data_IF_425252319114
#
_entry.id   IF_425252319114
#
_cell.length_a   1.000
_cell.length_b   1.000
_cell.length_c   1.000
_cell.angle_alpha   90.00
_cell.angle_beta   90.00
_cell.angle_gamma   90.00
#
_symmetry.space_group_name_H-M   'P 1'
#
loop_
_entity.id
_entity.type
_entity.pdbx_description
1 polymer ?
#
# COMPACT_ATOMS: atom_id res chain seq x y z
N UNK A 1 16.38 2.24 5.56
CA UNK A 1 15.81 3.73 6.37
C UNK A 1 13.97 2.97 6.80
N UNK A 2 13.68 3.01 8.41
CA UNK A 2 12.18 2.58 8.56
C UNK A 2 11.15 4.02 9.02
N UNK A 3 10.14 3.74 8.11
CA UNK A 3 9.43 4.30 7.81
C UNK A 3 8.27 3.84 8.33
N UNK A 4 7.32 4.86 9.67
CA UNK A 4 6.58 3.87 10.22
C UNK A 4 5.35 4.97 9.53
N UNK A 5 4.24 5.32 9.04
CA UNK A 5 3.15 6.19 9.07
C UNK A 5 2.05 5.47 9.79
N UNK A 6 1.95 6.16 10.71
CA UNK A 6 0.14 5.90 11.68
C UNK A 6 -0.89 7.01 11.31
N UNK A 7 -2.21 6.89 11.04
CA UNK A 7 -2.71 7.98 10.70
C UNK A 7 -3.89 7.55 10.66
N UNK A 8 -4.97 8.01 11.53
CA UNK A 8 -6.44 7.32 12.00
C UNK A 8 -6.20 5.77 12.03
N UNK A 9 -6.40 5.29 10.96
CA UNK A 9 -6.47 3.66 10.62
C UNK A 9 -5.24 3.29 9.43
N UNK A 10 -4.78 4.14 8.97
CA UNK A 10 -3.70 3.92 8.06
C UNK A 10 -2.20 3.78 8.96
N UNK A 11 -1.77 2.03 8.24
CA UNK A 11 -0.18 1.57 8.76
C UNK A 11 0.73 1.39 7.64
N UNK A 12 1.55 2.26 6.95
CA UNK A 12 2.20 2.33 6.29
C UNK A 12 4.07 1.63 6.68
N UNK A 13 4.52 0.84 6.49
CA UNK A 13 6.01 0.42 6.41
C UNK A 13 7.09 0.32 5.95
N UNK A 14 7.77 0.99 5.69
CA UNK A 14 8.92 0.91 4.33
C UNK A 14 9.80 -0.21 4.98
N UNK A 15 9.87 -1.25 4.23
CA UNK A 15 10.47 -2.78 4.85
C UNK A 15 11.39 -3.33 3.71
N UNK A 16 12.33 -3.77 3.98
CA UNK A 16 13.71 -4.55 3.55
C UNK A 16 13.48 -6.38 4.19
N UNK A 17 13.37 -6.05 5.42
CA UNK A 17 13.25 -7.47 5.78
C UNK A 17 12.02 -8.58 5.48
N UNK A 18 12.37 -9.66 5.25
CA UNK A 18 11.65 -10.32 4.92
C UNK A 18 10.48 -10.84 6.05
N UNK A 19 10.93 -11.15 7.18
CA UNK A 19 10.18 -11.54 7.84
C UNK A 19 9.29 -10.56 8.38
N UNK A 20 9.25 -9.14 8.39
CA UNK A 20 8.29 -7.87 8.56
C UNK A 20 7.10 -8.00 7.17
N UNK A 21 7.73 -8.23 6.10
CA UNK A 21 7.12 -8.47 5.15
C UNK A 21 6.10 -9.73 5.05
N UNK A 22 6.21 -10.52 4.96
CA UNK A 22 5.77 -11.90 4.99
C UNK A 22 4.45 -11.82 6.32
N UNK A 23 4.82 -10.47 7.59
CA UNK A 23 4.02 -10.69 8.42
C UNK A 23 2.19 -9.26 7.98
N UNK A 24 3.34 -8.64 7.02
CA UNK A 24 2.43 -7.35 6.86
C UNK A 24 0.98 -8.37 6.53
N UNK A 25 -0.47 -7.12 6.39
CA UNK A 25 -1.85 -7.85 5.87
C UNK A 25 -1.89 -7.19 4.07
N UNK A 26 -1.21 -6.45 3.80
CA UNK A 26 -0.87 -6.11 2.66
C UNK A 26 0.69 -5.40 2.18
N UNK A 27 0.85 -6.28 0.98
CA UNK A 27 2.59 -5.46 0.50
C UNK A 27 2.33 -5.13 -0.70
N UNK A 28 3.07 -3.42 -0.85
CA UNK A 28 2.90 -2.93 -2.30
C UNK A 28 4.36 -3.45 -2.34
N UNK A 29 4.80 -3.84 -3.50
CA UNK A 29 6.22 -3.52 -4.49
C UNK A 29 6.74 -2.81 -5.62
N UNK A 30 7.37 -1.75 -5.44
CA UNK A 30 7.45 -0.74 -6.08
C UNK A 30 9.05 -0.94 -6.57
N UNK A 31 9.11 -0.92 -8.41
CA UNK A 31 10.21 -1.56 -9.01
C UNK A 31 10.03 -1.67 -10.39
N UNK A 32 10.54 -2.46 -11.30
CA UNK A 32 11.56 -3.37 -11.03
C UNK A 32 13.27 -2.98 -10.85
N UNK A 33 13.34 -1.71 -11.18
CA UNK A 33 15.23 -1.36 -10.80
C UNK A 33 14.58 -0.14 -9.78
N UNK A 34 15.35 0.57 -9.91
CA UNK A 34 15.78 2.19 -9.17
C UNK A 34 16.14 2.94 -9.95
N UNK A 35 15.85 4.34 -9.73
CA UNK A 35 16.19 5.56 -10.85
C UNK A 35 14.81 5.58 -11.65
N UNK A 36 14.96 5.93 -12.89
CA UNK A 36 14.39 5.38 -13.93
C UNK A 36 14.16 4.48 -14.65
N UNK A 37 14.48 3.34 -13.61
CA UNK A 37 14.17 2.02 -14.04
C UNK A 37 12.88 1.41 -12.91
N UNK A 38 13.05 2.27 -11.93
CA UNK A 38 11.94 1.87 -10.84
C UNK A 38 10.50 2.74 -11.21
N UNK A 39 9.66 2.94 -10.35
CA UNK A 39 8.33 3.37 -10.14
C UNK A 39 7.14 3.01 -10.56
N UNK A 40 7.51 1.74 -10.97
CA UNK A 40 6.35 0.59 -11.18
C UNK A 40 5.86 0.08 -9.73
N UNK A 41 4.46 0.02 -10.18
CA UNK A 41 3.90 -1.33 -8.92
C UNK A 41 4.22 -2.15 -9.58
N UNK A 42 4.42 -3.25 -8.86
CA UNK A 42 4.78 -4.53 -9.80
C UNK A 42 4.22 -6.02 -8.94
N UNK A 43 4.03 -6.86 -9.33
CA UNK A 43 3.75 -8.50 -8.72
C UNK A 43 4.68 -8.55 -7.44
N UNK A 44 4.35 -9.06 -6.21
CA UNK A 44 5.33 -9.36 -5.43
C UNK A 44 6.51 -9.99 -5.66
N UNK A 45 5.89 -11.37 -6.53
CA UNK A 45 6.94 -12.49 -7.21
C UNK A 45 8.26 -11.51 -8.35
N UNK A 46 7.98 -10.30 -9.07
CA UNK A 46 8.51 -10.20 -10.02
C UNK A 46 9.84 -8.98 -9.51
N UNK A 47 10.02 -8.95 -8.13
CA UNK A 47 11.49 -8.81 -7.71
C UNK A 47 11.91 -9.61 -7.72
N UNK A 48 13.35 -10.09 -8.22
CA UNK A 48 14.36 -11.43 -8.18
C UNK A 48 15.15 -11.15 -7.06
N UNK A 49 15.40 -10.36 -6.23
CA UNK A 49 15.88 -10.09 -4.95
C UNK A 49 14.86 -10.75 -3.59
N UNK A 50 13.43 -10.21 -3.79
CA UNK A 50 12.40 -10.65 -3.43
C UNK A 50 11.49 -11.39 -3.38
N UNK A 51 11.70 -12.92 -3.47
CA UNK A 51 10.90 -13.96 -3.60
C UNK A 51 10.40 -14.08 -2.92
N UNK A 52 9.70 -13.59 -2.23
CA UNK A 52 8.95 -13.64 -0.72
C UNK A 52 7.34 -14.45 -1.19
N UNK A 53 7.21 -15.72 -0.91
CA UNK A 53 5.78 -16.30 -0.67
C UNK A 53 5.18 -15.30 -0.20
N UNK A 54 4.15 -14.59 -0.33
CA UNK A 54 3.18 -13.96 0.76
C UNK A 54 2.03 -14.42 0.55
N UNK A 55 1.79 -15.75 2.06
CA UNK A 55 0.43 -15.98 2.25
C UNK A 55 -0.60 -15.14 1.81
N UNK A 56 -1.44 -15.38 1.50
CA UNK A 56 -2.74 -14.60 1.28
C UNK A 56 -3.50 -14.44 2.83
N UNK A 57 -3.20 -13.83 3.61
CA UNK A 57 -3.72 -13.32 4.56
C UNK A 57 -5.47 -13.03 4.36
N UNK A 58 -6.45 -13.68 4.98
CA UNK A 58 -7.86 -12.88 5.78
C UNK A 58 -7.54 -11.38 5.75
N UNK A 59 -8.41 -10.38 4.77
CA UNK A 59 -8.35 -8.99 5.24
C UNK A 59 -8.97 -9.08 6.63
N UNK A 60 -8.52 -7.96 7.43
CA UNK A 60 -9.14 -8.17 8.72
C UNK A 60 -10.14 -6.77 8.61
N UNK A 61 -10.15 -5.65 7.04
CA UNK A 61 -11.50 -4.86 7.13
C UNK A 61 -11.27 -4.91 5.46
N UNK A 62 -12.58 -4.49 4.58
CA UNK A 62 -12.76 -4.52 3.40
C UNK A 62 -12.56 -2.98 3.00
N UNK A 63 -12.74 -1.37 4.05
CA UNK A 63 -12.37 -0.40 3.94
C UNK A 63 -10.84 -0.24 3.35
N UNK A 64 -10.74 0.58 1.92
CA UNK A 64 -9.28 1.09 1.75
C UNK A 64 -9.52 2.25 1.13
N UNK A 65 -8.31 3.12 1.04
CA UNK A 65 -8.13 4.12 0.48
C UNK A 65 -7.40 3.73 -0.71
N UNK A 66 -8.30 4.47 -2.04
CA UNK A 66 -7.45 4.34 -3.01
C UNK A 66 -6.75 5.96 -3.89
N UNK A 67 -5.15 5.14 -4.36
CA UNK A 67 -4.34 6.29 -4.62
C UNK A 67 -4.72 6.10 -6.23
N UNK A 68 -5.13 7.12 -7.06
CA UNK A 68 -5.23 6.90 -8.65
C UNK A 68 -4.35 8.11 -9.29
N UNK A 69 -3.16 7.70 -10.51
CA UNK A 69 -2.65 8.31 -11.48
C UNK A 69 -1.54 9.06 -10.44
N UNK A 70 -1.20 8.40 -9.75
CA UNK A 70 0.00 8.64 -9.31
C UNK A 70 1.07 8.77 -9.82
N UNK A 71 2.03 10.38 -10.05
CA UNK A 71 2.41 10.75 -10.37
C UNK A 71 3.65 11.54 -10.04
N UNK A 72 4.92 11.02 -9.48
CA UNK A 72 5.82 11.76 -8.58
C UNK A 72 7.22 11.47 -9.09
N UNK A 73 8.43 12.00 -9.15
CA UNK A 73 9.04 11.80 -9.27
C UNK A 73 9.65 10.59 -10.20
N UNK A 74 10.19 9.36 -10.20
CA UNK A 74 9.93 8.29 -11.32
C UNK A 74 8.76 7.30 -11.52
N UNK A 75 7.85 7.81 -10.60
CA UNK A 75 6.78 6.99 -10.51
C UNK A 75 5.98 7.90 -11.60
N UNK A 76 5.61 7.28 -12.17
CA UNK A 76 4.10 7.65 -13.63
C UNK A 76 2.45 6.77 -13.76
N UNK A 77 1.47 7.47 -13.43
CA UNK A 77 0.75 7.14 -13.97
C UNK A 77 0.24 5.71 -12.90
N UNK A 78 0.78 5.33 -11.66
CA UNK A 78 0.35 4.05 -11.21
C UNK A 78 -1.07 4.29 -10.31
N UNK A 79 -1.23 3.13 -9.73
CA UNK A 79 -2.35 3.37 -8.80
C UNK A 79 -1.98 2.65 -7.60
N UNK A 80 -2.08 2.43 -6.60
CA UNK A 80 -2.63 1.67 -5.28
C UNK A 80 -3.69 1.46 -4.16
N UNK A 81 -3.98 0.57 -3.19
CA UNK A 81 -4.66 0.57 -2.38
C UNK A 81 -4.14 0.14 -1.43
N UNK A 82 -3.91 0.75 -0.45
CA UNK A 82 -3.90 0.63 1.35
C UNK A 82 -5.27 0.45 2.29
N UNK A 83 -5.25 -0.74 2.60
CA UNK A 83 -6.67 -1.46 3.20
C UNK A 83 -6.47 -0.77 4.91
N UNK A 84 -7.88 -0.10 5.22
CA UNK A 84 -7.27 0.33 6.98
C UNK A 84 -7.55 -0.67 7.94
N UNK A 85 -7.01 -0.20 8.80
CA UNK A 85 -7.10 -1.12 10.12
C UNK A 85 -5.83 -2.00 10.17
N UNK A 86 -5.24 -1.96 8.83
CA UNK A 86 -3.94 -2.81 8.21
C UNK A 86 -2.66 -3.17 8.12
N UNK A 87 -2.09 -3.16 8.56
CA UNK A 87 -0.05 -2.86 8.18
C UNK A 87 -0.73 -3.14 6.39
N UNK A 88 0.03 -1.97 6.04
CA UNK A 88 0.45 -1.99 4.33
C UNK A 88 2.18 -1.91 4.60
N UNK A 89 3.00 -2.97 3.92
CA UNK A 89 4.48 -2.95 3.87
C UNK A 89 4.58 -1.95 2.33
N UNK A 90 5.51 -1.64 2.30
CA UNK A 90 5.62 -0.93 0.80
C UNK A 90 7.78 -1.70 0.78
N UNK A 91 7.48 -2.43 0.02
CA UNK A 91 9.10 -2.99 -0.36
C UNK A 91 9.42 -2.49 -2.05
N UNK A 92 10.58 -2.96 -2.01
CA UNK A 92 11.51 -3.16 -3.28
C UNK A 92 12.88 -2.89 -3.12
N UNK A 93 13.65 -2.44 -4.34
CA UNK A 93 15.19 -2.13 -4.34
C UNK A 93 15.57 -0.66 -3.74
N UNK A 94 16.64 -0.60 -4.05
CA UNK A 94 16.57 1.10 -2.73
C UNK A 94 16.96 2.11 -4.30
N UNK A 95 16.12 3.04 -4.13
CA UNK A 95 15.87 3.96 -5.15
C UNK A 95 14.31 3.84 -6.14
N UNK A 96 13.92 2.49 -5.70
CA UNK A 96 12.77 2.27 -6.57
C UNK A 96 11.71 2.80 -6.43
N UNK A 97 11.25 4.04 -5.56
CA UNK A 97 10.73 5.24 -5.21
C UNK A 97 9.48 4.69 -3.71
N UNK A 98 10.05 3.80 -2.63
CA UNK A 98 9.54 3.47 -1.82
C UNK A 98 9.03 4.70 -1.05
N UNK A 99 10.33 5.35 -0.77
CA UNK A 99 10.11 7.02 0.30
C UNK A 99 9.28 7.90 -0.76
N UNK A 100 8.93 8.21 -1.87
CA UNK A 100 8.28 8.86 -2.56
C UNK A 100 6.97 8.00 -2.51
N UNK A 101 6.54 7.04 -2.56
CA UNK A 101 4.56 6.47 -2.68
C UNK A 101 4.61 6.56 -1.28
N UNK A 102 5.56 6.72 -0.37
CA UNK A 102 5.06 6.59 1.40
C UNK A 102 5.01 7.86 1.80
N UNK A 103 5.85 8.82 2.03
CA UNK A 103 5.91 10.05 2.33
C UNK A 103 5.21 10.97 1.44
N UNK A 104 6.25 11.26 0.58
CA UNK A 104 5.97 12.38 -0.59
C UNK A 104 4.03 12.29 -1.37
N UNK A 105 3.68 11.30 -1.19
CA UNK A 105 2.22 10.32 -1.71
C UNK A 105 0.87 10.74 -1.01
N UNK A 106 1.50 9.31 -0.35
CA UNK A 106 0.60 8.99 1.37
C UNK A 106 0.31 9.78 2.53
N UNK A 107 1.92 9.74 3.07
CA UNK A 107 1.48 10.57 4.11
C UNK A 107 1.02 11.90 3.58
N UNK A 108 1.95 12.75 2.99
CA UNK A 108 1.42 14.15 2.65
C UNK A 108 -0.09 14.21 2.20
N UNK A 109 -0.58 13.56 1.52
CA UNK A 109 -2.14 13.47 1.03
C UNK A 109 -3.56 13.59 2.30
N UNK A 110 -2.81 12.30 3.38
CA UNK A 110 -3.43 11.81 4.29
C UNK A 110 -3.40 13.14 5.24
N UNK A 111 -1.81 13.91 5.59
CA UNK A 111 -1.88 14.88 6.36
C UNK A 111 -2.31 16.37 6.01
N UNK A 112 -2.39 16.74 4.86
CA UNK A 112 -3.26 17.56 4.39
C UNK A 112 -4.74 17.44 3.96
N UNK A 113 -5.21 16.10 4.06
CA UNK A 113 -6.83 15.77 3.80
C UNK A 113 -7.33 16.25 2.13
N UNK A 114 -5.69 16.08 1.53
CA UNK A 114 -6.06 16.51 -0.02
C UNK A 114 -5.36 15.52 -0.90
N UNK A 115 -5.61 15.38 -2.12
CA UNK A 115 -4.52 14.42 -3.22
C UNK A 115 -3.37 15.22 -3.35
N UNK A 116 -2.44 14.50 -3.24
CA UNK A 116 -0.87 15.05 -3.40
C UNK A 116 -0.18 14.16 -4.26
N UNK A 117 0.59 14.49 -5.50
CA UNK A 117 1.34 13.65 -5.91
C UNK A 117 0.65 12.36 -7.05
N UNK A 118 -1.00 12.42 -6.66
CA UNK A 118 -1.50 12.00 -7.57
C UNK A 118 -2.97 12.69 -7.69
N UNK A 119 -4.27 11.96 -8.91
CA UNK A 119 -4.97 12.73 -9.69
C UNK A 119 -5.98 12.82 -8.53
N UNK A 120 -6.10 11.08 -8.01
CA UNK A 120 -7.37 10.94 -6.88
C UNK A 120 -6.68 10.48 -5.63
N UNK A 121 -7.08 11.12 -4.86
CA UNK A 121 -7.41 9.86 -3.15
C UNK A 121 -8.67 9.74 -3.00
N UNK A 122 -8.85 8.13 -2.81
CA UNK A 122 -10.38 8.40 -2.94
C UNK A 122 -10.65 6.93 -1.51
N UNK A 123 -11.81 7.69 -0.26
CA UNK A 123 -12.26 6.64 0.71
C UNK A 123 -13.46 5.04 0.06
N UNK A 124 -12.95 3.85 0.40
CA UNK A 124 -14.01 3.32 0.27
C UNK A 124 -14.89 2.77 1.18
N UNK A 125 -15.60 2.51 1.73
CA UNK A 125 -15.82 1.86 3.27
C UNK A 125 -16.66 0.78 2.26
N UNK A 126 -16.56 -0.55 2.70
CA UNK A 126 -17.63 -1.33 2.74
C UNK A 126 -19.09 -1.55 3.09
N UNK A 127 -20.26 -1.69 2.95
CA UNK A 127 -21.39 -1.79 3.65
C UNK A 127 -21.27 -3.52 4.35
N UNK A 128 -21.69 -3.08 5.80
CA UNK A 128 -21.77 -3.88 6.51
C UNK A 128 -23.04 -4.92 5.79
N UNK A 129 -22.89 -6.08 4.89
CA UNK A 129 -24.09 -7.02 4.90
C UNK A 129 -24.62 -7.50 6.30
N UNK A 130 -25.41 -7.00 7.15
CA UNK A 130 -26.24 -7.44 8.30
C UNK A 130 -25.96 -8.88 8.18
N UNK A 131 -25.63 -9.81 8.71
CA UNK A 131 -25.96 -11.25 9.25
C UNK A 131 -27.36 -10.95 9.83
N UNK A 132 -28.37 -11.07 9.07
CA UNK A 132 -29.70 -10.70 9.41
C UNK A 132 -29.51 -12.73 10.47
N UNK A 133 -30.10 -12.53 11.92
CA UNK A 133 -29.79 -14.36 12.39
C UNK A 133 -31.34 -14.41 12.03
N UNK A 134 -30.91 -15.38 11.30
CA UNK A 134 -32.32 -16.52 10.99
C UNK A 134 -32.64 -17.32 12.40
N UNK A 135 -33.10 -16.62 13.34
CA UNK A 135 -34.08 -17.16 14.21
C UNK A 135 -35.21 -17.70 14.23
N UNK A 136 -35.62 -18.29 12.99
CA UNK A 136 -37.29 -18.82 12.63
C UNK A 136 -36.83 -20.18 11.98
N UNK A 137 -36.87 -21.44 12.42
CA UNK A 137 -37.49 -22.19 13.62
C UNK A 137 -37.28 -23.04 14.36
#
# INVERSE_FOLDING_TARGET
>A
MILLLKMKDVIVHLEHNQHFIKQADNVITIGPGSGSNGGKIVPNEKIAEYKIEIKKKIRRSKDYLSFEGINKNNIHNEKCKIPLESITCITGVSGSGKSTLAHDIIYESLSHGRSIGCKKMISHQAEEKSIMSDSVL
#
